data_IF_385343563984
#
_entry.id   IF_385343563984
#
_cell.length_a   1.000
_cell.length_b   1.000
_cell.length_c   1.000
_cell.angle_alpha   90.00
_cell.angle_beta   90.00
_cell.angle_gamma   90.00
#
_symmetry.space_group_name_H-M   'P 1'
#
loop_
_entity.id
_entity.type
_entity.pdbx_description
1 polymer ?
#
# COMPACT_ATOMS: atom_id res chain seq x y z
N UNK A 1 3.78 14.32 7.05
CA UNK A 1 5.01 12.95 6.82
C UNK A 1 6.43 13.24 6.17
N UNK A 2 7.29 13.22 7.08
CA UNK A 2 8.12 13.04 6.16
C UNK A 2 8.75 12.19 4.95
N UNK A 3 9.57 13.16 4.08
CA UNK A 3 9.93 12.11 2.68
C UNK A 3 10.12 10.62 2.88
N UNK A 4 10.99 10.49 3.98
CA UNK A 4 11.66 9.00 4.42
C UNK A 4 10.37 7.99 4.64
N UNK A 5 9.54 8.72 5.66
CA UNK A 5 8.57 7.97 6.44
C UNK A 5 7.62 7.47 5.05
N UNK A 6 7.32 8.77 4.17
CA UNK A 6 6.25 8.52 3.15
C UNK A 6 6.75 6.90 2.13
N UNK A 7 8.16 6.80 2.06
CA UNK A 7 8.74 6.33 1.07
C UNK A 7 8.93 4.72 1.93
N UNK A 8 8.95 4.36 3.43
CA UNK A 8 8.91 3.56 4.28
C UNK A 8 7.33 3.18 3.99
N UNK A 9 6.37 3.90 4.37
CA UNK A 9 5.11 3.48 3.96
C UNK A 9 4.71 2.92 2.38
N UNK A 10 5.18 3.38 1.82
CA UNK A 10 4.80 3.03 0.58
C UNK A 10 5.52 1.71 0.09
N UNK A 11 7.03 1.60 0.12
CA UNK A 11 7.76 0.33 0.59
C UNK A 11 6.78 -0.79 0.98
N UNK A 12 6.76 -0.91 2.28
CA UNK A 12 5.41 -1.76 2.89
C UNK A 12 4.42 -1.96 2.44
N UNK A 13 3.55 -0.91 1.40
CA UNK A 13 2.54 -0.96 1.04
C UNK A 13 2.79 -2.04 -0.88
N UNK A 14 3.53 -2.08 -1.38
CA UNK A 14 4.25 -2.85 -2.30
C UNK A 14 4.88 -3.63 -1.98
N UNK A 15 5.26 -4.10 -0.70
CA UNK A 15 5.38 -5.84 -0.38
C UNK A 15 4.22 -6.37 0.19
N UNK A 16 3.65 -5.54 0.89
CA UNK A 16 1.82 -6.18 1.10
C UNK A 16 0.87 -6.53 0.15
N UNK A 17 1.02 -6.25 -1.26
CA UNK A 17 0.71 -6.37 -2.76
C UNK A 17 1.06 -7.24 -2.97
N UNK A 18 2.23 -7.61 -2.73
CA UNK A 18 3.20 -8.72 -3.91
C UNK A 18 3.06 -10.14 -2.90
N UNK A 19 3.00 -9.95 -1.58
CA UNK A 19 2.60 -11.20 -0.86
C UNK A 19 1.05 -11.77 -1.18
N UNK A 20 0.08 -10.73 -1.17
CA UNK A 20 -1.50 -10.98 -1.61
C UNK A 20 -1.34 -11.60 -2.95
N UNK A 21 -0.97 -10.87 -3.67
CA UNK A 21 -0.53 -11.26 -5.27
C UNK A 21 -0.29 -12.90 -5.09
N UNK A 22 0.82 -12.89 -4.82
CA UNK A 22 1.30 -14.33 -4.55
C UNK A 22 0.69 -15.49 -3.85
N UNK A 23 0.05 -15.24 -2.92
CA UNK A 23 -1.08 -15.91 -2.13
C UNK A 23 -2.33 -16.26 -2.40
N UNK A 24 -2.72 -15.19 -3.50
CA UNK A 24 -4.03 -15.26 -3.81
C UNK A 24 -4.58 -15.78 -5.51
N UNK A 25 -5.74 -16.19 -5.70
CA UNK A 25 -5.56 -16.62 -7.40
C UNK A 25 -7.05 -15.65 -7.99
N UNK A 26 -7.46 -15.91 -9.04
CA UNK A 26 -8.47 -15.26 -9.94
C UNK A 26 -8.37 -13.87 -9.40
N UNK A 27 -9.55 -13.86 -9.49
CA UNK A 27 -10.00 -12.04 -9.31
C UNK A 27 -8.76 -11.24 -8.33
N UNK A 28 -9.06 -11.97 -6.98
CA UNK A 28 -8.22 -11.44 -5.92
C UNK A 28 -6.77 -11.40 -6.08
N UNK A 29 -6.24 -11.85 -6.95
CA UNK A 29 -4.72 -11.69 -7.32
C UNK A 29 -4.99 -10.85 -8.40
N UNK A 30 -5.42 -10.92 -9.33
CA UNK A 30 -5.17 -9.48 -10.22
C UNK A 30 -6.32 -8.21 -9.69
N UNK A 31 -6.40 -8.00 -8.49
CA UNK A 31 -7.25 -7.01 -7.63
C UNK A 31 -6.00 -6.73 -7.53
N UNK A 32 -4.76 -7.34 -6.39
CA UNK A 32 -3.61 -7.25 -5.92
C UNK A 32 -2.58 -6.72 -6.50
N UNK A 33 -2.94 -7.46 -7.72
CA UNK A 33 -1.63 -6.75 -8.77
C UNK A 33 -2.09 -5.90 -9.58
N UNK A 34 -2.92 -4.99 -9.45
CA UNK A 34 -3.70 -3.77 -9.50
C UNK A 34 -2.82 -2.32 -8.74
N UNK A 35 -3.02 -3.01 -7.71
CA UNK A 35 -3.16 -2.43 -6.28
C UNK A 35 -1.38 -2.13 -6.16
N UNK A 36 -0.30 -3.70 -6.56
CA UNK A 36 1.03 -3.04 -6.76
C UNK A 36 1.11 -2.35 -7.18
N UNK A 37 0.57 -2.50 -8.93
CA UNK A 37 0.87 -1.14 -9.78
C UNK A 37 0.93 -0.18 -9.46
N UNK A 38 -0.04 0.16 -8.81
CA UNK A 38 -0.25 2.10 -8.23
C UNK A 38 0.67 1.94 -7.31
N UNK A 39 0.91 1.14 -5.93
CA UNK A 39 1.92 1.86 -5.41
C UNK A 39 3.46 1.85 -6.03
N UNK A 40 3.61 0.58 -7.44
CA UNK A 40 4.94 1.20 -7.42
C UNK A 40 5.00 2.21 -8.23
N UNK A 41 3.87 2.78 -9.22
CA UNK A 41 3.99 4.09 -9.91
C UNK A 41 4.07 5.00 -9.13
N UNK A 42 3.68 4.96 -7.78
CA UNK A 42 3.46 6.23 -6.63
C UNK A 42 4.99 5.97 -6.16
N UNK A 43 5.58 5.23 -5.68
CA UNK A 43 6.90 5.13 -5.47
C UNK A 43 7.80 6.12 -6.42
N UNK A 44 7.78 5.46 -7.50
CA UNK A 44 8.26 6.49 -8.63
C UNK A 44 8.38 7.92 -8.91
N UNK A 45 7.40 8.20 -8.33
CA UNK A 45 6.83 9.94 -8.14
C UNK A 45 6.78 10.89 -6.98
N UNK A 46 7.55 9.97 -5.91
CA UNK A 46 7.76 10.42 -4.18
C UNK A 46 8.57 11.98 -4.30
N UNK A 47 9.00 12.01 -5.21
CA UNK A 47 9.93 13.54 -5.55
C UNK A 47 9.05 14.30 -5.66
N UNK A 48 7.96 14.57 -6.24
CA UNK A 48 6.77 15.57 -6.32
C UNK A 48 6.01 15.38 -5.20
N UNK A 49 6.20 17.13 -4.63
CA UNK A 49 5.72 17.18 -3.04
C UNK A 49 4.29 17.26 -3.07
N UNK A 50 3.66 17.45 -4.21
CA UNK A 50 2.27 16.70 -3.85
C UNK A 50 1.32 15.84 -4.29
N UNK A 51 1.88 14.77 -5.31
CA UNK A 51 2.21 12.95 -4.71
C UNK A 51 2.52 12.72 -3.33
N UNK A 52 2.96 13.52 -2.06
CA UNK A 52 3.70 12.89 -0.99
C UNK A 52 2.11 13.24 -0.06
N UNK A 53 0.72 14.34 -0.10
CA UNK A 53 -0.08 14.46 0.62
C UNK A 53 -0.92 13.74 1.68
N UNK A 54 -1.10 13.34 2.07
CA UNK A 54 -2.04 11.98 2.49
C UNK A 54 -3.38 12.82 3.68
N UNK A 55 -4.40 12.32 3.46
CA UNK A 55 -5.56 12.83 4.34
C UNK A 55 -5.05 12.91 5.88
N UNK A 56 -4.42 11.76 6.14
CA UNK A 56 -4.13 11.61 7.56
C UNK A 56 -2.71 10.45 7.39
N UNK A 57 -1.79 11.41 8.27
CA UNK A 57 -0.17 10.44 8.30
C UNK A 57 -0.38 9.52 9.11
N UNK A 58 -0.83 9.63 9.93
CA UNK A 58 -0.91 8.77 11.20
C UNK A 58 -1.85 7.47 11.05
N UNK A 59 -2.61 7.97 10.47
CA UNK A 59 -3.72 6.70 10.12
C UNK A 59 -2.96 6.08 8.42
N UNK A 60 -2.38 7.02 7.51
CA UNK A 60 -1.78 6.19 6.64
C UNK A 60 -0.35 5.04 6.82
N UNK A 61 0.48 5.73 7.97
CA UNK A 61 1.35 4.81 8.42
C UNK A 61 1.29 3.83 9.20
N UNK A 62 -0.06 3.44 9.91
CA UNK A 62 -0.40 2.58 10.66
C UNK A 62 -1.30 0.98 9.56
N UNK A 63 -1.82 2.30 8.66
CA UNK A 63 -2.14 1.21 7.87
C UNK A 63 -1.40 0.45 7.06
N UNK A 64 -0.20 1.15 6.41
CA UNK A 64 1.08 0.45 5.60
C UNK A 64 1.61 -0.76 6.57
N UNK A 65 2.15 -0.41 7.90
CA UNK A 65 2.67 -0.96 8.93
C UNK A 65 1.64 -2.77 8.93
N UNK A 66 0.08 -2.03 8.97
CA UNK A 66 -1.21 -3.19 9.18
C UNK A 66 -1.09 -4.17 8.14
N UNK A 67 -1.29 -3.28 6.62
CA UNK A 67 -1.33 -4.71 5.95
C UNK A 67 0.07 -5.57 5.30
N UNK A 68 0.98 -4.75 5.80
CA UNK A 68 2.29 -6.10 5.40
C UNK A 68 2.11 -6.75 6.52
N UNK A 69 1.78 -6.93 7.76
CA UNK A 69 1.99 -7.43 8.76
C UNK A 69 0.54 -8.42 8.54
N UNK A 70 -0.52 -7.92 7.89
CA UNK A 70 -1.84 -8.84 7.85
C UNK A 70 -1.27 -9.86 6.53
N UNK A 71 -0.63 -9.42 5.53
CA UNK A 71 0.14 -10.38 4.38
C UNK A 71 1.02 -11.11 4.84
N UNK A 72 1.93 -10.85 5.41
CA UNK A 72 3.13 -11.72 6.38
C UNK A 72 2.05 -13.05 6.88
N UNK A 73 1.59 -12.84 7.97
CA UNK A 73 0.52 -13.79 8.57
C UNK A 73 -0.58 -14.49 7.74
N UNK A 74 -0.67 -14.25 6.22
CA UNK A 74 -1.38 -14.51 5.00
C UNK A 74 -3.02 -14.73 5.14
N UNK A 75 -3.36 -13.59 5.50
CA UNK A 75 -4.56 -12.56 6.26
C UNK A 75 -4.79 -11.97 4.82
N UNK A 76 -4.95 -12.40 3.87
CA UNK A 76 -4.84 -11.53 2.80
C UNK A 76 -5.84 -10.85 2.16
N UNK A 77 -7.34 -10.93 2.68
CA UNK A 77 -8.89 -10.36 2.95
C UNK A 77 -8.37 -9.18 3.19
N UNK A 78 -7.40 -9.13 4.87
CA UNK A 78 -7.68 -8.25 5.93
C UNK A 78 -6.76 -7.30 5.03
N UNK A 79 -5.45 -7.81 4.59
CA UNK A 79 -4.32 -6.61 4.07
C UNK A 79 -4.67 -6.63 3.12
N UNK A 80 -5.67 -6.84 1.80
CA UNK A 80 -5.99 -6.12 0.37
C UNK A 80 -7.33 -5.28 1.05
N UNK A 81 -8.16 -5.25 2.00
CA UNK A 81 -8.68 -4.26 2.77
C UNK A 81 -7.95 -2.84 3.03
N UNK A 82 -6.90 -3.32 3.86
CA UNK A 82 -6.04 -2.31 4.42
C UNK A 82 -4.92 -1.20 2.95
N UNK A 83 -4.90 -2.24 1.71
CA UNK A 83 -4.53 -1.87 1.21
C UNK A 83 -5.30 -0.86 -0.38
N UNK A 84 -6.33 -0.90 0.11
CA UNK A 84 -7.52 -0.49 -0.66
C UNK A 84 -7.57 1.18 0.41
N UNK A 85 -7.87 1.16 1.65
CA UNK A 85 -7.90 1.98 2.87
C UNK A 85 -6.84 3.03 2.54
N UNK A 86 -5.21 2.48 2.04
CA UNK A 86 -4.28 3.45 2.34
C UNK A 86 -4.51 4.32 0.74
N UNK A 87 -4.49 3.71 -0.05
CA UNK A 87 -4.95 3.96 -1.52
C UNK A 87 -6.24 4.98 -1.58
N UNK A 88 -6.71 5.07 -0.71
CA UNK A 88 -8.18 6.18 -0.33
C UNK A 88 -7.31 6.93 0.55
N UNK A 89 -6.73 7.02 1.60
CA UNK A 89 -5.91 8.26 1.99
C UNK A 89 -4.60 9.36 1.02
N UNK A 90 -4.36 8.68 -0.13
CA UNK A 90 -3.23 9.86 -0.81
C UNK A 90 -4.35 10.30 -1.46
N UNK A 91 -4.15 11.56 -1.51
CA UNK A 91 -4.55 12.86 -2.33
C UNK A 91 -4.28 12.61 -4.10
N UNK A 92 -5.08 12.78 -4.52
CA UNK A 92 -5.45 12.92 -5.86
C UNK A 92 -4.28 14.21 -6.65
#
# INVERSE_FOLDING_TARGET
MEPGEMETAIDQLVGASELVAAGESGDARLGALQTLAFFRLRRTRLSDPALRATSDDALFKDTAIAALTMAGRKEYLASAALLEQARSLLSY
#
